data_IF_525963452682
#
_entry.id   IF_525963452682
#
_cell.length_a   1.000
_cell.length_b   1.000
_cell.length_c   1.000
_cell.angle_alpha   90.00
_cell.angle_beta   90.00
_cell.angle_gamma   90.00
#
_symmetry.space_group_name_H-M   'P 1'
#
loop_
_entity.id
_entity.type
_entity.pdbx_description
1 polymer ?
#
# COMPACT_ATOMS: atom_id res chain seq x y z
N UNK A 1 6.92 15.98 5.17
CA UNK A 1 8.52 17.09 4.40
C UNK A 1 8.31 18.61 5.20
N UNK A 2 9.53 18.87 5.97
CA UNK A 2 9.29 20.28 6.46
C UNK A 2 10.45 21.16 5.12
N UNK A 3 10.43 22.29 5.82
CA UNK A 3 11.11 23.70 5.12
C UNK A 3 12.37 23.31 5.34
N UNK A 4 13.17 22.58 6.51
CA UNK A 4 14.56 22.41 6.59
C UNK A 4 15.08 21.20 5.67
N UNK A 5 14.04 20.71 5.13
CA UNK A 5 14.51 19.38 4.39
C UNK A 5 14.86 18.18 5.36
N UNK A 6 14.17 18.25 6.46
CA UNK A 6 13.79 17.23 7.50
C UNK A 6 12.70 16.41 6.87
N UNK A 7 12.38 14.71 6.82
CA UNK A 7 11.35 14.06 6.57
C UNK A 7 10.65 13.56 8.12
N UNK A 8 9.55 13.97 8.44
CA UNK A 8 9.33 13.52 10.03
C UNK A 8 7.91 12.62 9.92
N UNK A 9 8.20 11.59 10.44
CA UNK A 9 6.86 11.03 10.85
C UNK A 9 6.65 10.69 12.22
N UNK A 10 5.53 11.83 12.52
CA UNK A 10 5.40 12.90 13.86
C UNK A 10 4.67 10.90 14.75
N UNK A 11 4.00 10.45 14.56
CA UNK A 11 3.49 9.57 14.82
C UNK A 11 3.84 8.51 14.54
N UNK A 12 5.04 8.03 14.33
CA UNK A 12 6.10 7.19 13.76
C UNK A 12 7.28 7.05 14.63
N UNK A 13 7.56 8.26 15.02
CA UNK A 13 9.05 8.74 15.87
C UNK A 13 10.07 8.05 15.10
N UNK A 14 10.07 9.19 13.63
CA UNK A 14 11.04 8.64 12.75
C UNK A 14 11.25 9.71 11.73
N UNK A 15 12.65 9.88 11.63
CA UNK A 15 12.65 11.18 10.73
C UNK A 15 13.84 11.07 9.92
N UNK A 16 14.05 11.52 8.86
CA UNK A 16 15.60 11.44 8.01
C UNK A 16 16.70 11.38 8.45
N UNK A 17 17.02 12.59 9.46
CA UNK A 17 18.00 13.57 10.27
C UNK A 17 18.25 14.17 8.96
N UNK A 18 17.98 15.25 8.30
CA UNK A 18 18.43 15.65 7.48
C UNK A 18 18.05 17.08 7.40
N UNK A 19 17.73 18.24 8.17
CA UNK A 19 17.55 19.35 8.92
C UNK A 19 19.03 20.11 8.28
N UNK A 20 18.13 21.31 7.74
CA UNK A 20 19.70 22.40 7.01
C UNK A 20 20.12 21.36 6.28
N UNK A 21 19.97 20.22 5.88
CA UNK A 21 20.69 19.95 4.60
C UNK A 21 20.99 20.42 3.07
N UNK A 22 19.82 21.22 3.05
CA UNK A 22 19.05 22.11 1.78
C UNK A 22 18.01 23.05 1.87
N UNK A 23 17.68 23.20 0.68
CA UNK A 23 16.58 24.26 0.31
C UNK A 23 15.98 23.63 -0.58
N UNK A 24 14.41 23.82 -0.58
CA UNK A 24 13.36 23.18 -1.62
C UNK A 24 13.17 22.15 -1.62
N UNK A 25 13.52 21.04 -0.41
CA UNK A 25 13.57 19.77 -0.62
C UNK A 25 12.12 19.37 -1.10
N UNK A 26 12.22 17.84 -1.72
CA UNK A 26 11.57 17.41 -2.38
C UNK A 26 11.40 15.53 -1.94
N UNK A 27 10.25 15.24 -2.18
CA UNK A 27 10.33 13.71 -1.22
C UNK A 27 10.12 13.08 -2.75
N UNK A 28 10.69 12.26 -3.21
CA UNK A 28 10.18 11.68 -4.76
C UNK A 28 10.67 9.79 -4.29
N UNK A 29 9.28 9.17 -5.45
CA UNK A 29 9.49 7.77 -5.25
C UNK A 29 9.78 7.45 -6.56
N UNK A 30 11.18 6.64 -6.61
CA UNK A 30 11.47 6.63 -7.86
C UNK A 30 10.82 5.24 -8.37
N UNK A 31 11.10 5.04 -9.51
CA UNK A 31 10.52 3.81 -10.94
C UNK A 31 11.43 2.43 -10.39
N UNK A 32 12.52 2.75 -8.80
CA UNK A 32 13.28 1.74 -9.01
C UNK A 32 12.58 1.26 -7.11
N UNK A 33 11.64 1.67 -6.86
CA UNK A 33 11.21 1.62 -5.17
C UNK A 33 12.05 2.14 -4.53
N UNK A 34 12.87 3.60 -4.77
CA UNK A 34 13.55 4.36 -3.95
C UNK A 34 13.27 5.46 -3.36
N UNK A 35 13.09 5.78 -2.15
CA UNK A 35 12.33 6.68 -1.47
C UNK A 35 13.65 7.88 -1.56
N UNK A 36 13.86 8.90 -2.19
CA UNK A 36 15.03 9.92 -2.21
C UNK A 36 14.33 11.68 -1.34
N UNK A 37 15.13 12.49 -1.05
CA UNK A 37 15.36 13.80 -0.78
C UNK A 37 16.15 14.17 -1.51
N UNK A 38 15.24 15.18 -2.61
CA UNK A 38 16.56 15.95 -3.17
C UNK A 38 15.92 17.19 -2.89
N UNK A 39 17.25 18.06 -2.98
CA UNK A 39 16.98 19.81 -3.00
C UNK A 39 16.56 19.88 -4.72
N UNK A 40 16.28 21.96 -3.89
CA UNK A 40 15.81 22.27 -5.54
C UNK A 40 16.40 22.15 -6.62
N UNK A 41 17.67 22.48 -6.51
CA UNK A 41 18.77 22.07 -7.67
C UNK A 41 18.92 20.58 -8.36
N UNK A 42 18.03 19.51 -7.37
CA UNK A 42 18.17 17.84 -7.90
C UNK A 42 19.72 17.37 -7.13
N UNK A 43 20.57 18.02 -6.23
CA UNK A 43 21.21 16.76 -5.54
C UNK A 43 20.42 16.30 -4.62
N UNK A 44 20.92 15.19 -4.47
CA UNK A 44 20.23 14.15 -3.29
C UNK A 44 20.93 14.28 -1.97
N UNK A 45 19.99 14.59 -1.57
CA UNK A 45 19.94 14.40 0.61
C UNK A 45 20.28 13.17 1.58
N UNK A 46 19.36 12.17 1.08
CA UNK A 46 18.59 11.32 1.49
C UNK A 46 18.29 10.45 0.75
N UNK A 47 18.84 8.72 1.03
CA UNK A 47 17.95 7.56 0.12
C UNK A 47 17.50 6.74 1.38
N UNK A 48 16.57 6.16 0.98
CA UNK A 48 16.03 4.74 1.89
C UNK A 48 16.75 3.97 1.56
N UNK A 49 17.90 3.94 0.35
CA UNK A 49 18.65 2.57 0.45
C UNK A 49 17.78 1.34 -0.28
N UNK A 50 16.25 1.38 -0.54
CA UNK A 50 15.64 0.35 -1.21
C UNK A 50 15.74 0.59 -2.65
N UNK A 51 16.26 -0.70 -2.98
CA UNK A 51 16.70 -0.88 -4.93
C UNK A 51 15.64 -1.92 -5.39
N UNK A 52 14.89 -1.53 -6.34
CA UNK A 52 14.33 -3.23 -7.07
C UNK A 52 14.33 -3.04 -8.52
N UNK A 53 13.26 -3.63 -9.07
CA UNK A 53 13.69 -3.69 -10.24
C UNK A 53 12.99 -2.61 -10.74
N UNK A 54 12.73 -2.15 -11.98
CA UNK A 54 12.43 -0.79 -12.74
C UNK A 54 10.54 -1.59 -13.26
N UNK A 55 9.61 -0.56 -12.56
CA UNK A 55 7.88 -0.70 -12.08
C UNK A 55 7.51 0.32 -11.26
N UNK A 56 6.26 0.21 -10.88
CA UNK A 56 5.55 0.94 -10.39
C UNK A 56 5.59 0.29 -8.69
N UNK A 57 5.79 1.76 -7.88
CA UNK A 57 5.50 1.56 -6.39
C UNK A 57 4.73 2.46 -5.76
N UNK A 58 4.23 2.19 -4.77
CA UNK A 58 3.70 3.15 -3.85
C UNK A 58 4.26 3.51 -2.22
N UNK A 59 4.39 4.91 -1.86
CA UNK A 59 4.81 5.30 -0.64
C UNK A 59 3.45 5.51 0.46
N UNK A 60 3.56 4.42 1.52
CA UNK A 60 1.87 4.37 2.26
C UNK A 60 2.18 4.94 3.49
N UNK A 61 1.49 5.89 4.12
CA UNK A 61 1.70 5.50 5.84
C UNK A 61 0.79 4.26 6.30
N UNK A 62 1.51 3.42 6.68
CA UNK A 62 0.68 2.09 7.36
C UNK A 62 0.28 2.58 8.88
N UNK A 63 -1.46 2.23 8.69
CA UNK A 63 -1.65 2.26 10.21
C UNK A 63 -1.28 2.45 11.44
N UNK A 64 -0.12 1.29 11.77
CA UNK A 64 0.64 1.27 12.30
C UNK A 64 2.24 2.19 12.69
N UNK A 65 1.58 3.61 12.08
CA UNK A 65 2.42 4.62 12.61
C UNK A 65 4.20 4.54 11.25
N UNK A 66 4.14 3.57 10.13
CA UNK A 66 5.28 3.40 9.47
C UNK A 66 4.96 4.02 8.17
N UNK A 67 5.85 4.69 7.80
CA UNK A 67 6.09 4.98 5.88
C UNK A 67 6.74 3.27 5.72
N UNK A 68 5.90 2.76 4.27
CA UNK A 68 6.63 1.54 3.86
C UNK A 68 6.15 2.05 2.43
N UNK A 69 7.04 1.51 1.94
CA UNK A 69 7.08 1.22 0.00
C UNK A 69 7.10 -0.06 -0.36
N UNK A 70 5.79 -0.17 -1.00
CA UNK A 70 5.15 -1.43 -1.99
C UNK A 70 5.80 -1.74 -3.10
N UNK A 71 5.72 -2.72 -3.55
CA UNK A 71 5.93 -2.49 -4.82
C UNK A 71 6.70 -3.91 -5.35
N UNK A 72 6.86 -4.30 -6.70
CA UNK A 72 5.67 -3.56 -8.09
C UNK A 72 4.18 -4.20 -8.04
N UNK A 73 3.75 -3.13 -8.87
CA UNK A 73 2.41 -3.58 -9.26
C UNK A 73 2.21 -4.79 -9.25
N UNK A 74 1.10 -6.00 -9.27
CA UNK A 74 0.91 -7.01 -9.26
C UNK A 74 -0.38 -7.09 -10.20
N UNK A 75 -1.70 -5.93 -9.76
CA UNK A 75 -2.77 -5.91 -10.50
C UNK A 75 -3.39 -5.21 -10.03
N UNK A 76 -4.12 -5.19 -11.40
CA UNK A 76 -4.91 -3.55 -11.85
C UNK A 76 -6.02 -3.73 -11.91
N UNK A 77 -7.17 -3.16 -11.36
CA UNK A 77 -8.83 -2.92 -11.97
C UNK A 77 -8.58 -1.88 -12.46
N UNK A 78 -8.96 -2.23 -14.11
CA UNK A 78 -9.18 -1.14 -15.01
C UNK A 78 -10.57 -0.65 -15.45
N UNK A 79 -10.74 0.51 -15.23
CA UNK A 79 -12.10 1.02 -14.82
C UNK A 79 -12.24 1.47 -16.72
N UNK A 80 -11.57 1.36 -17.71
CA UNK A 80 -11.23 1.60 -19.00
C UNK A 80 -10.71 0.43 -20.04
N UNK A 81 -11.70 0.78 -20.92
CA UNK A 81 -11.44 -0.26 -21.84
C UNK A 81 -10.86 0.76 -23.00
N UNK A 82 -10.04 0.10 -23.91
CA UNK A 82 -8.33 0.73 -23.84
C UNK A 82 -8.33 2.31 -24.52
N UNK A 83 -7.67 3.34 -23.81
CA UNK A 83 -7.38 4.29 -24.34
C UNK A 83 -7.32 5.45 -23.55
N UNK A 84 -5.87 6.00 -22.88
CA UNK A 84 -5.55 7.13 -22.73
C UNK A 84 -4.99 7.24 -21.40
N UNK A 85 -3.50 8.37 -21.36
CA UNK A 85 -2.99 8.44 -20.08
C UNK A 85 -2.99 8.85 -19.08
N UNK A 86 -2.44 8.47 -17.83
CA UNK A 86 -2.89 9.07 -16.22
C UNK A 86 -2.14 10.69 -16.25
N UNK A 87 -3.19 10.89 -15.60
CA UNK A 87 -2.52 12.70 -15.14
C UNK A 87 -3.04 12.80 -13.73
N UNK A 88 -2.13 13.06 -13.09
CA UNK A 88 -1.73 14.27 -12.02
C UNK A 88 -2.53 13.87 -10.45
N UNK A 89 -1.92 13.65 -9.39
CA UNK A 89 -2.55 13.44 -8.03
C UNK A 89 -2.40 14.71 -7.56
N UNK A 90 -3.39 15.25 -6.84
CA UNK A 90 -3.70 16.33 -5.87
C UNK A 90 -4.66 15.86 -4.85
N UNK A 91 -4.11 16.09 -3.86
CA UNK A 91 -5.10 16.43 -2.13
C UNK A 91 -5.57 15.07 -1.80
N UNK A 92 -4.66 14.38 -0.78
CA UNK A 92 -5.10 13.55 0.36
C UNK A 92 -6.05 13.82 1.10
N UNK A 93 -7.41 13.56 0.89
CA UNK A 93 -8.42 13.10 2.30
C UNK A 93 -8.16 12.15 2.99
N UNK A 94 -7.80 12.12 3.74
CA UNK A 94 -8.10 10.82 4.56
C UNK A 94 -9.46 9.96 4.01
N UNK A 95 -9.40 9.13 3.13
CA UNK A 95 -10.38 8.23 2.55
C UNK A 95 -10.06 7.26 2.95
N UNK A 96 -11.37 6.30 3.07
CA UNK A 96 -11.04 4.84 3.61
C UNK A 96 -10.60 4.21 1.90
N UNK A 97 -9.66 4.31 1.62
CA UNK A 97 -9.52 3.77 -0.04
C UNK A 97 -8.25 3.01 -0.05
N UNK A 98 -7.76 2.17 1.19
CA UNK A 98 -6.60 1.03 0.97
C UNK A 98 -7.37 0.34 1.72
N UNK A 99 -6.70 -0.98 1.24
CA UNK A 99 -7.09 -2.34 1.87
C UNK A 99 -5.43 -3.48 1.94
N UNK A 100 -5.68 -3.41 2.99
CA UNK A 100 -4.04 -3.91 3.70
C UNK A 100 -4.29 -5.90 3.37
N UNK A 101 -3.21 -6.43 3.15
CA UNK A 101 -2.92 -7.63 3.03
C UNK A 101 -3.29 -8.43 4.46
N UNK A 102 -4.23 -9.31 4.56
CA UNK A 102 -4.90 -9.67 5.88
C UNK A 102 -6.09 -8.83 6.26
N UNK A 103 -6.12 -8.12 6.06
CA UNK A 103 -7.45 -7.10 6.14
C UNK A 103 -8.50 -7.88 4.94
N UNK A 104 -9.62 -7.84 5.56
CA UNK A 104 -11.32 -7.94 4.74
C UNK A 104 -12.32 -6.85 4.52
N UNK A 105 -12.69 -6.31 3.59
CA UNK A 105 -13.94 -5.66 3.26
C UNK A 105 -15.27 -6.58 3.21
N UNK A 106 -16.02 -6.73 3.92
CA UNK A 106 -17.25 -7.35 4.34
C UNK A 106 -18.21 -6.61 3.47
N UNK A 107 -19.41 -7.14 3.36
CA UNK A 107 -21.01 -6.87 2.72
C UNK A 107 -20.85 -5.40 3.14
N UNK A 108 -21.45 -4.85 1.80
CA UNK A 108 -21.62 -3.25 2.16
C UNK A 108 -20.61 -2.25 2.50
N UNK A 109 -19.14 -2.79 2.60
CA UNK A 109 -17.71 -2.30 2.70
C UNK A 109 -17.12 -1.77 1.66
N UNK A 110 -16.43 -0.73 2.07
CA UNK A 110 -16.65 0.35 0.67
C UNK A 110 -14.92 0.84 0.19
N UNK A 111 -14.29 1.06 -0.96
CA UNK A 111 -13.17 1.91 -0.39
C UNK A 111 -13.31 3.00 -1.23
N UNK A 112 -13.13 4.47 -1.22
CA UNK A 112 -13.57 5.56 -1.64
C UNK A 112 -12.36 6.41 -1.95
N UNK A 113 -12.42 6.86 -3.33
CA UNK A 113 -11.50 8.02 -4.33
C UNK A 113 -11.83 9.14 -4.52
N UNK A 114 -12.46 10.15 -4.70
CA UNK A 114 -13.06 11.31 -5.02
C UNK A 114 -14.09 10.89 -5.33
N UNK A 115 -14.99 10.78 -7.19
CA UNK A 115 -15.87 10.31 -7.13
C UNK A 115 -16.63 8.57 -7.51
N UNK A 116 -14.79 7.77 -7.00
CA UNK A 116 -15.26 6.40 -7.27
C UNK A 116 -15.63 5.65 -5.93
N UNK A 117 -15.99 4.33 -5.66
CA UNK A 117 -16.31 3.51 -5.40
C UNK A 117 -16.43 2.12 -5.37
N UNK A 118 -15.14 1.39 -4.87
CA UNK A 118 -15.18 -0.04 -5.13
C UNK A 118 -16.18 -0.72 -3.92
N UNK A 119 -17.20 -1.15 -3.71
CA UNK A 119 -18.04 -1.67 -3.20
C UNK A 119 -17.96 -3.16 -3.78
N UNK A 120 -18.10 -4.09 -2.09
CA UNK A 120 -17.87 -5.09 -1.91
C UNK A 120 -19.65 -5.71 -1.97
N UNK A 121 -20.75 -5.73 -2.72
CA UNK A 121 -21.70 -5.11 -2.24
C UNK A 121 -22.87 -6.83 -1.33
N UNK A 122 -23.69 -6.60 -1.20
CA UNK A 122 -24.12 -7.73 -0.31
C UNK A 122 -24.55 -8.96 -1.05
N UNK A 123 -24.73 -8.63 -2.63
CA UNK A 123 -25.16 -10.08 -3.90
C UNK A 123 -23.84 -10.87 -3.92
N UNK A 124 -22.57 -10.26 -3.30
CA UNK A 124 -21.41 -11.06 -3.92
C UNK A 124 -20.99 -10.63 -4.74
N UNK A 125 -21.52 -9.73 -5.60
CA UNK A 125 -20.91 -8.59 -6.68
C UNK A 125 -19.79 -7.77 -5.96
N UNK A 126 -18.56 -7.55 -6.75
CA UNK A 126 -17.41 -6.20 -6.22
C UNK A 126 -17.47 -5.56 -7.40
N UNK A 127 -18.04 -4.11 -7.23
CA UNK A 127 -18.55 -3.28 -7.71
C UNK A 127 -17.67 -2.13 -8.22
N UNK A 128 -16.99 -1.61 -8.90
CA UNK A 128 -16.35 -0.54 -8.81
C UNK A 128 -17.29 0.81 -9.90
N UNK A 129 -17.58 1.67 -8.79
CA UNK A 129 -18.46 2.82 -8.81
C UNK A 129 -18.02 3.81 -9.28
N UNK A 130 -18.68 4.87 -10.39
CA UNK A 130 -17.51 6.08 -10.56
C UNK A 130 -16.83 6.30 -12.04
N UNK A 131 -16.66 7.49 -12.29
CA UNK A 131 -16.04 7.01 -13.86
C UNK A 131 -17.54 6.63 -15.19
N UNK A 132 -16.77 7.14 -16.46
CA UNK A 132 -17.75 6.85 -17.31
C UNK A 132 -17.92 5.49 -17.84
N UNK A 133 -17.30 4.26 -17.06
CA UNK A 133 -17.07 3.04 -17.53
C UNK A 133 -17.85 1.91 -16.84
N UNK A 134 -17.20 1.95 -15.37
CA UNK A 134 -17.51 1.07 -14.21
C UNK A 134 -16.52 0.02 -14.23
N UNK A 135 -16.51 -0.71 -13.07
CA UNK A 135 -16.29 -2.29 -13.60
C UNK A 135 -16.67 -3.29 -12.54
N UNK A 136 -16.92 -4.22 -12.48
CA UNK A 136 -17.72 -4.88 -11.63
C UNK A 136 -16.97 -6.77 -11.93
N UNK A 137 -16.65 -7.61 -10.71
CA UNK A 137 -16.60 -9.05 -10.82
C UNK A 137 -17.50 -10.20 -11.44
N UNK A 138 -18.76 -9.39 -11.77
CA UNK A 138 -20.10 -10.42 -12.46
C UNK A 138 -19.69 -11.83 -11.31
N UNK A 139 -20.19 -11.54 -10.06
CA UNK A 139 -20.17 -12.59 -9.43
C UNK A 139 -22.00 -12.57 -8.56
N UNK A 140 -22.39 -11.45 -8.90
CA UNK A 140 -23.96 -11.85 -8.12
C UNK A 140 -24.45 -12.96 -7.95
N UNK A 141 -24.99 -13.39 -6.82
CA UNK A 141 -26.02 -14.45 -6.31
C UNK A 141 -24.91 -15.88 -6.53
N UNK A 142 -23.44 -15.50 -6.06
CA UNK A 142 -22.68 -16.84 -6.50
C UNK A 142 -21.84 -17.33 -5.61
N UNK A 143 -22.73 -17.07 -4.50
CA UNK A 143 -22.33 -16.82 -2.89
C UNK A 143 -23.16 -16.07 -1.41
N UNK A 144 -22.77 -16.62 -0.99
CA UNK A 144 -23.88 -15.74 0.90
C UNK A 144 -22.79 -15.13 1.69
N UNK A 145 -22.86 -13.89 1.95
CA UNK A 145 -22.44 -13.03 3.29
C UNK A 145 -21.09 -12.98 2.54
N UNK A 146 -20.76 -12.72 1.57
CA UNK A 146 -19.23 -12.47 0.97
C UNK A 146 -18.78 -11.24 1.39
N UNK A 147 -17.67 -11.59 0.94
CA UNK A 147 -16.08 -10.56 1.59
C UNK A 147 -15.05 -10.41 0.99
N UNK A 148 -14.83 -9.57 0.74
CA UNK A 148 -13.36 -9.20 0.28
C UNK A 148 -11.83 -9.35 0.44
N UNK A 149 -10.95 -10.41 0.32
CA UNK A 149 -9.56 -10.03 1.08
C UNK A 149 -8.60 -10.27 0.36
N UNK A 150 -7.36 -9.63 0.46
CA UNK A 150 -6.31 -9.17 -0.18
C UNK A 150 -5.27 -10.43 0.63
N UNK A 151 -4.57 -11.05 0.18
CA UNK A 151 -3.57 -12.18 0.45
C UNK A 151 -2.30 -11.90 0.93
N UNK A 152 -1.58 -12.35 1.25
CA UNK A 152 0.37 -12.25 1.55
C UNK A 152 1.04 -12.49 0.23
N UNK A 153 -0.21 -12.31 -0.72
CA UNK A 153 0.89 -13.24 -2.25
C UNK A 153 0.35 -12.01 -3.14
N UNK A 154 -0.44 -10.87 -2.91
CA UNK A 154 -0.97 -9.64 -3.57
C UNK A 154 -2.33 -10.35 -4.18
N UNK A 155 -3.21 -11.45 -3.89
CA UNK A 155 -3.57 -11.74 -5.13
C UNK A 155 -5.42 -11.30 -4.14
N UNK A 156 -6.28 -10.64 -4.94
CA UNK A 156 -7.20 -10.39 -4.53
C UNK A 156 -8.63 -11.28 -4.71
N UNK A 157 -9.50 -12.00 -3.68
CA UNK A 157 -10.24 -12.63 -3.55
C UNK A 157 -11.31 -12.22 -3.17
N UNK A 158 -12.67 -12.66 -3.61
CA UNK A 158 -14.12 -12.92 -2.88
C UNK A 158 -14.35 -14.38 -2.47
N UNK A 159 -14.82 -14.38 -1.28
CA UNK A 159 -14.99 -15.62 -0.51
C UNK A 159 -16.11 -15.49 0.10
N UNK A 160 -17.32 -16.20 0.30
CA UNK A 160 -18.29 -16.88 0.98
C UNK A 160 -18.19 -17.33 2.80
N UNK A 161 -18.76 -17.41 3.91
CA UNK A 161 -18.72 -17.44 4.49
C UNK A 161 -18.07 -18.70 4.99
N UNK A 162 -18.12 -19.83 4.07
CA UNK A 162 -18.07 -21.16 4.31
C UNK A 162 -16.35 -21.35 3.45
N UNK A 163 -15.86 -19.74 3.38
CA UNK A 163 -14.27 -19.67 2.58
C UNK A 163 -13.89 -20.31 1.23
N UNK A 164 -15.33 -20.46 0.73
CA UNK A 164 -15.38 -20.87 -0.61
C UNK A 164 -14.78 -19.65 -1.85
N UNK A 165 -13.54 -19.62 -2.48
CA UNK A 165 -13.65 -18.88 -3.48
C UNK A 165 -14.54 -18.71 -4.61
N UNK A 166 -15.00 -17.05 -4.56
CA UNK A 166 -16.16 -16.54 -5.63
C UNK A 166 -15.28 -16.20 -7.08
N UNK A 167 -14.32 -15.67 -6.09
CA UNK A 167 -13.54 -14.89 -7.24
C UNK A 167 -12.29 -14.66 -6.86
N UNK A 168 -11.06 -14.74 -7.95
CA UNK A 168 -10.03 -14.33 -7.98
C UNK A 168 -9.33 -13.26 -8.66
N UNK A 169 -8.38 -12.26 -8.59
CA UNK A 169 -7.56 -11.70 -9.45
C UNK A 169 -7.11 -12.21 -10.43
N UNK A 170 -6.56 -13.50 -10.13
CA UNK A 170 -5.74 -15.11 -10.99
C UNK A 170 -4.14 -14.21 -10.75
N UNK A 171 -3.70 -13.13 -10.14
CA UNK A 171 -2.87 -12.67 -10.38
C UNK A 171 -1.73 -12.18 -8.56
N UNK A 172 -0.57 -13.53 -8.33
CA UNK A 172 -0.15 -13.70 -7.19
C UNK A 172 1.79 -13.43 -7.81
N UNK A 173 1.90 -13.01 -6.65
CA UNK A 173 3.38 -12.61 -6.20
C UNK A 173 3.87 -13.47 -5.09
N UNK A 174 5.38 -13.54 -4.64
CA UNK A 174 5.76 -13.81 -3.86
C UNK A 174 5.30 -13.41 -2.31
N UNK A 175 5.92 -14.02 -1.72
CA UNK A 175 5.00 -14.30 -0.25
C UNK A 175 5.80 -12.92 1.01
N UNK A 176 4.78 -11.72 1.26
CA UNK A 176 4.96 -10.62 1.86
C UNK A 176 3.80 -9.62 2.16
N UNK A 177 3.98 -8.49 2.13
CA UNK A 177 2.59 -7.93 2.33
C UNK A 177 2.16 -6.93 1.65
N UNK A 178 1.00 -6.43 1.21
CA UNK A 178 0.67 -5.61 0.02
C UNK A 178 -0.23 -5.01 0.11
N UNK A 179 -0.61 -3.74 -0.61
CA UNK A 179 -2.12 -3.10 -0.90
C UNK A 179 -2.23 -3.21 -1.39
N UNK A 180 -4.08 -2.77 -1.33
CA UNK A 180 -4.77 -2.49 -2.61
C UNK A 180 -5.02 -0.62 -2.04
N UNK A 181 -4.77 -0.22 -3.26
CA UNK A 181 -5.14 0.86 -3.29
C UNK A 181 -6.20 1.93 -4.86
N UNK A 182 -7.14 2.25 -4.18
CA UNK A 182 -8.49 2.33 -4.84
C UNK A 182 -7.55 4.24 -5.14
N UNK A 183 -7.06 4.65 -6.82
CA UNK A 183 -7.15 5.89 -7.12
C UNK A 183 -7.87 6.72 -7.16
N UNK A 184 -7.54 8.54 -7.48
CA UNK A 184 -8.53 9.38 -7.69
C UNK A 184 -8.69 9.16 -9.04
N UNK A 185 -8.25 8.72 -10.17
CA UNK A 185 -8.66 8.24 -11.58
C UNK A 185 -9.22 6.93 -11.77
N UNK A 186 -9.96 6.47 -10.51
CA UNK A 186 -10.81 5.32 -10.93
C UNK A 186 -9.97 3.78 -10.60
N UNK A 187 -8.63 4.37 -11.23
CA UNK A 187 -7.47 2.58 -10.86
C UNK A 187 -7.44 2.00 -9.26
N UNK A 188 -7.95 0.57 -9.57
CA UNK A 188 -8.08 -0.17 -8.01
C UNK A 188 -6.70 -0.96 -8.41
N UNK A 189 -5.49 -0.61 -7.62
CA UNK A 189 -3.97 -0.86 -7.57
C UNK A 189 -3.30 -1.79 -6.78
N UNK A 190 -3.03 -2.95 -7.30
CA UNK A 190 -2.54 -3.93 -5.95
C UNK A 190 -0.60 -3.73 -5.88
N UNK A 191 -0.10 -2.99 -4.84
CA UNK A 191 1.47 -2.98 -4.92
C UNK A 191 1.90 -3.75 -3.76
N UNK A 192 2.93 -4.54 -4.47
CA UNK A 192 4.12 -5.48 -3.29
C UNK A 192 4.78 -6.29 -3.59
N UNK A 193 5.35 -6.80 -2.86
CA UNK A 193 5.38 -6.69 -1.78
C UNK A 193 5.86 -5.73 -1.13
N UNK A 194 5.69 -5.30 0.39
CA UNK A 194 6.76 -4.35 0.79
C UNK A 194 8.12 -4.58 0.39
N UNK A 195 9.34 -3.39 0.45
CA UNK A 195 10.12 -3.71 0.04
C UNK A 195 11.33 -2.85 0.79
N UNK A 196 10.84 -1.83 1.55
CA UNK A 196 10.81 -0.64 2.68
C UNK A 196 10.32 -0.64 3.94
N UNK A 197 10.54 -0.15 4.48
CA UNK A 197 9.73 0.45 5.98
C UNK A 197 10.21 1.59 6.71
N UNK A 198 10.25 2.56 6.96
CA UNK A 198 11.02 3.25 8.40
C UNK A 198 10.73 2.34 9.45
N UNK A 199 11.72 2.50 10.26
CA UNK A 199 11.73 1.97 11.61
C UNK A 199 11.85 2.73 12.55
N UNK A 200 10.22 2.52 13.87
CA UNK A 200 10.73 3.29 15.02
C UNK A 200 12.17 3.39 15.11
N UNK A 201 12.38 4.53 16.41
CA UNK A 201 13.53 4.10 16.65
C UNK A 201 13.23 4.04 18.03
N UNK A 202 12.29 3.17 18.69
CA UNK A 202 12.37 2.54 19.88
C UNK A 202 12.70 0.81 18.89
N UNK A 203 14.00 0.51 19.88
CA UNK A 203 14.66 -0.50 19.77
C UNK A 203 15.93 -1.54 18.90
N UNK A 204 16.77 -0.80 18.72
CA UNK A 204 17.75 -1.97 18.95
C UNK A 204 17.93 -2.26 20.20
N UNK A 205 17.45 -1.24 20.96
CA UNK A 205 17.96 -1.90 22.67
C UNK A 205 17.13 -3.10 23.03
N UNK A 206 16.42 -4.23 22.43
CA UNK A 206 16.31 -5.39 22.97
C UNK A 206 16.98 -6.66 22.33
N UNK A 207 18.29 -6.54 21.90
CA UNK A 207 18.88 -7.66 21.60
C UNK A 207 19.92 -7.49 22.77
N UNK A 208 19.78 -7.65 24.24
CA UNK A 208 20.12 -8.20 25.12
C UNK A 208 21.01 -9.84 24.59
N UNK A 209 22.22 -9.31 24.57
CA UNK A 209 23.16 -10.41 24.73
C UNK A 209 22.83 -11.65 25.78
N UNK A 210 21.93 -12.82 25.24
CA UNK A 210 21.83 -13.44 26.02
C UNK A 210 22.94 -14.38 25.67
N UNK A 211 23.75 -14.11 26.49
CA UNK A 211 25.12 -14.80 26.99
C UNK A 211 24.43 -16.00 27.86
N UNK A 212 24.24 -17.67 27.57
CA UNK A 212 23.68 -18.03 28.06
C UNK A 212 24.38 -18.75 29.68
N UNK A 213 24.25 -18.32 30.98
CA UNK A 213 24.80 -18.58 31.96
C UNK A 213 23.83 -20.36 32.26
N UNK A 214 24.23 -21.56 32.10
CA UNK A 214 24.22 -22.61 32.83
C UNK A 214 24.29 -22.64 34.37
N UNK A 215 23.12 -22.58 34.73
CA UNK A 215 23.00 -23.04 36.12
C UNK A 215 23.55 -24.61 35.98
N UNK A 216 24.14 -25.42 36.35
CA UNK A 216 24.09 -26.84 37.16
C UNK A 216 23.86 -26.80 37.93
N UNK A 217 22.76 -27.74 38.69
CA UNK A 217 22.35 -28.41 39.91
C UNK A 217 22.43 -29.90 39.07
N UNK A 218 22.29 -30.88 40.09
CA UNK A 218 22.77 -30.96 41.32
C UNK A 218 24.53 -31.39 41.60
#
# INVERSE_FOLDING_TARGET
MQDDCNLVLYNGNWQSNTANKGRDCKLTLTDHGELIINKGDGSIVWRSGAQSKKGDYAAVIHPEGRLVVFGRSVFKIDPWVPGLNSLRLRNIAFMNNMLFSGQVLSADGRLTARNHQLVMQGDCNLVLYGGKYGWQSNTHGNGEHCFLRLNHKGELMIKDDDFNTIWSSRSSSRQGDYVLILQDDGFGVIYGPAIWETRSQRSIAAKEKMIGMVTGKL
#
